data_IF_682021165327
#
_entry.id   IF_682021165327
#
_cell.length_a   1.000
_cell.length_b   1.000
_cell.length_c   1.000
_cell.angle_alpha   90.00
_cell.angle_beta   90.00
_cell.angle_gamma   90.00
#
_symmetry.space_group_name_H-M   'P 1'
#
loop_
_entity.id
_entity.type
_entity.pdbx_description
1 polymer ?
#
# COMPACT_ATOMS: atom_id res chain seq x y z
N UNK A 1 -5.63 22.48 -29.83
CA UNK A 1 -6.02 20.98 -29.10
C UNK A 1 -6.78 21.76 -28.16
N UNK A 2 -7.81 21.14 -27.70
CA UNK A 2 -9.11 22.14 -26.63
C UNK A 2 -8.53 21.08 -25.34
N UNK A 3 -8.96 21.79 -24.44
CA UNK A 3 -8.74 21.63 -22.94
C UNK A 3 -9.20 20.22 -22.24
N UNK A 4 -10.12 19.57 -23.14
CA UNK A 4 -11.12 18.33 -23.00
C UNK A 4 -9.59 17.02 -22.89
N UNK A 5 -8.67 17.14 -23.91
CA UNK A 5 -7.65 16.55 -24.01
C UNK A 5 -6.34 16.69 -22.91
N UNK A 6 -6.01 17.95 -22.55
CA UNK A 6 -4.74 18.23 -21.34
C UNK A 6 -5.28 17.20 -20.50
N UNK A 7 -5.91 17.09 -19.65
CA UNK A 7 -6.33 16.41 -18.33
C UNK A 7 -5.61 15.17 -19.06
N UNK A 8 -6.30 14.54 -19.41
CA UNK A 8 -6.12 13.23 -20.35
C UNK A 8 -4.52 13.04 -20.00
N UNK A 9 -3.39 13.36 -21.07
CA UNK A 9 -2.73 13.68 -21.23
C UNK A 9 -1.72 13.87 -20.11
N UNK A 10 -1.65 14.61 -19.31
CA UNK A 10 -1.05 14.88 -17.86
C UNK A 10 -1.06 13.80 -17.17
N UNK A 11 -2.23 13.14 -16.84
CA UNK A 11 -2.60 11.91 -16.26
C UNK A 11 -1.66 10.80 -16.61
N UNK A 12 -1.52 10.49 -17.56
CA UNK A 12 -0.63 10.07 -18.79
C UNK A 12 0.81 9.88 -18.52
N UNK A 13 1.29 11.42 -18.39
CA UNK A 13 2.47 12.04 -17.87
C UNK A 13 2.82 11.84 -16.73
N UNK A 14 2.05 11.44 -16.05
CA UNK A 14 2.54 11.60 -14.56
C UNK A 14 3.51 9.93 -14.46
N UNK A 15 3.85 9.98 -13.49
CA UNK A 15 4.41 8.77 -13.18
C UNK A 15 3.35 7.65 -11.95
N UNK A 16 2.63 8.65 -11.44
CA UNK A 16 1.63 7.48 -11.07
C UNK A 16 0.63 7.12 -11.78
N UNK A 17 0.19 6.24 -11.44
CA UNK A 17 -1.14 4.77 -12.26
C UNK A 17 -1.90 4.99 -11.28
N UNK A 18 -2.30 5.27 -10.39
CA UNK A 18 -3.52 5.36 -9.41
C UNK A 18 -3.80 6.81 -8.66
N UNK A 19 -4.99 7.74 -9.09
CA UNK A 19 -4.94 8.80 -8.37
C UNK A 19 -6.43 8.58 -8.30
N UNK A 20 -6.74 9.82 -6.47
CA UNK A 20 -8.28 9.68 -6.32
C UNK A 20 -8.51 11.40 -7.11
N UNK A 21 -9.95 11.14 -7.24
CA UNK A 21 -10.94 12.39 -7.57
C UNK A 21 -10.67 13.33 -7.10
N UNK A 22 -10.08 14.03 -5.46
CA UNK A 22 -9.50 14.95 -4.73
C UNK A 22 -8.29 15.45 -5.86
N UNK A 23 -7.53 14.64 -5.79
CA UNK A 23 -6.05 14.67 -6.39
C UNK A 23 -5.74 15.30 -7.82
N UNK A 24 -6.93 14.28 -8.57
CA UNK A 24 -6.76 15.00 -10.06
C UNK A 24 -7.80 16.25 -10.05
N UNK A 25 -8.93 16.28 -9.16
CA UNK A 25 -9.25 17.78 -9.07
C UNK A 25 -7.92 18.78 -8.81
N UNK A 26 -7.53 19.06 -7.87
CA UNK A 26 -6.55 19.44 -7.14
C UNK A 26 -5.03 20.18 -8.29
N UNK A 27 -4.86 18.62 -8.75
CA UNK A 27 -3.56 19.25 -9.55
C UNK A 27 -3.84 19.06 -11.08
N UNK A 28 -4.96 18.79 -11.23
CA UNK A 28 -4.69 18.79 -13.06
C UNK A 28 -6.66 19.20 -13.37
N UNK A 29 -6.85 20.39 -12.55
CA UNK A 29 -8.40 20.97 -12.75
C UNK A 29 -8.24 22.13 -13.68
N UNK A 30 -7.41 22.25 -13.69
CA UNK A 30 -7.14 23.89 -14.62
C UNK A 30 -7.79 24.94 -13.67
N UNK A 31 -8.46 24.93 -12.79
CA UNK A 31 -9.11 26.26 -12.46
C UNK A 31 -11.11 25.66 -12.68
N UNK A 32 -11.18 24.59 -12.69
CA UNK A 32 -12.63 23.61 -13.44
C UNK A 32 -13.19 23.64 -12.06
N UNK A 33 -14.00 23.71 -11.62
CA UNK A 33 -14.66 23.16 -10.74
C UNK A 33 -14.97 21.34 -10.83
N UNK A 34 -15.03 20.75 -9.33
CA UNK A 34 -14.90 19.60 -9.51
C UNK A 34 -16.15 18.89 -10.18
N UNK A 35 -17.04 19.05 -10.35
CA UNK A 35 -18.19 18.48 -11.04
C UNK A 35 -17.75 18.39 -12.35
N UNK A 36 -17.38 19.29 -12.92
CA UNK A 36 -16.88 19.17 -14.17
C UNK A 36 -15.45 18.25 -14.56
N UNK A 37 -14.73 18.31 -13.73
CA UNK A 37 -13.28 17.68 -13.75
C UNK A 37 -13.97 16.09 -13.60
N UNK A 38 -15.22 15.71 -12.97
CA UNK A 38 -15.32 14.55 -12.57
C UNK A 38 -16.44 13.99 -13.90
N UNK A 39 -16.99 14.98 -14.15
CA UNK A 39 -17.96 14.59 -15.54
C UNK A 39 -16.85 13.98 -16.90
N UNK A 40 -15.46 14.87 -16.77
CA UNK A 40 -14.60 14.33 -17.69
C UNK A 40 -14.21 13.19 -17.62
N UNK A 41 -13.78 13.00 -16.08
CA UNK A 41 -13.52 11.27 -15.94
C UNK A 41 -14.38 10.44 -15.76
N UNK A 42 -15.32 10.57 -15.84
CA UNK A 42 -16.68 9.14 -16.21
C UNK A 42 -16.54 9.37 -17.89
N UNK A 43 -16.06 10.47 -18.51
CA UNK A 43 -16.28 10.25 -19.98
C UNK A 43 -15.31 9.77 -20.31
N UNK A 44 -13.40 9.61 -19.81
CA UNK A 44 -12.45 8.77 -19.85
C UNK A 44 -13.09 7.09 -19.77
N UNK A 45 -13.54 7.36 -18.85
CA UNK A 45 -14.05 5.71 -18.46
C UNK A 45 -14.67 5.11 -18.97
N UNK A 46 -15.87 5.64 -19.74
CA UNK A 46 -16.83 5.07 -20.75
C UNK A 46 -15.84 4.79 -21.93
N UNK A 47 -14.94 5.65 -22.70
CA UNK A 47 -14.16 5.40 -23.22
C UNK A 47 -13.09 4.38 -23.21
N UNK A 48 -12.66 3.93 -22.18
CA UNK A 48 -12.37 2.65 -22.08
C UNK A 48 -10.41 3.40 -21.64
N UNK A 49 -10.57 4.67 -21.63
CA UNK A 49 -8.62 5.56 -21.65
C UNK A 49 -8.33 5.84 -20.26
N UNK A 50 -9.22 5.84 -19.34
CA UNK A 50 -9.14 5.85 -17.77
C UNK A 50 -9.91 4.42 -17.30
N UNK A 51 -9.47 3.44 -16.43
CA UNK A 51 -10.23 2.78 -15.25
C UNK A 51 -10.65 3.39 -13.77
N UNK A 52 -11.69 2.75 -13.61
CA UNK A 52 -12.23 3.07 -12.34
C UNK A 52 -12.48 2.38 -10.94
N UNK A 53 -11.57 1.66 -10.45
CA UNK A 53 -10.97 0.24 -9.99
C UNK A 53 -12.33 0.56 -8.29
N UNK A 54 -12.42 1.54 -8.00
CA UNK A 54 -13.61 1.94 -6.82
C UNK A 54 -13.94 3.52 -6.78
N UNK A 55 -14.93 3.37 -6.85
CA UNK A 55 -15.86 5.11 -6.49
C UNK A 55 -14.63 6.14 -5.77
N UNK A 56 -14.30 7.17 -6.60
CA UNK A 56 -13.26 8.13 -6.47
C UNK A 56 -11.88 7.72 -6.45
N UNK A 57 -11.71 6.70 -6.98
CA UNK A 57 -10.53 6.45 -7.81
C UNK A 57 -10.16 5.99 -9.31
N UNK A 58 -9.24 6.49 -9.73
CA UNK A 58 -8.84 6.03 -10.91
C UNK A 58 -7.89 5.37 -10.96
N UNK A 59 -7.81 4.64 -12.39
CA UNK A 59 -6.24 4.50 -12.77
C UNK A 59 -6.41 4.18 -14.47
N UNK A 60 -4.54 4.27 -14.57
CA UNK A 60 -3.91 4.22 -15.76
C UNK A 60 -4.73 2.51 -16.46
N UNK A 61 -4.93 2.36 -17.71
CA UNK A 61 -4.57 0.86 -17.92
C UNK A 61 -3.67 0.31 -17.32
N UNK A 62 -3.76 -1.51 -17.10
CA UNK A 62 -1.97 -1.59 -16.80
C UNK A 62 -1.63 -1.03 -15.61
N UNK A 63 -2.24 -0.46 -14.62
CA UNK A 63 -1.90 0.10 -13.41
C UNK A 63 -1.05 -0.84 -12.20
N UNK A 64 -0.36 -0.12 -11.57
CA UNK A 64 0.55 -0.62 -10.26
C UNK A 64 -0.52 -1.16 -9.18
N UNK A 65 -0.45 -2.34 -8.85
CA UNK A 65 -1.18 -2.71 -7.71
C UNK A 65 -1.01 -2.78 -6.55
N UNK A 66 0.41 -2.16 -6.02
CA UNK A 66 0.62 -1.93 -5.05
C UNK A 66 0.54 -0.29 -4.70
N UNK A 67 0.89 0.75 -5.55
CA UNK A 67 -0.17 1.77 -5.64
C UNK A 67 -1.54 1.59 -5.56
N UNK A 68 -2.23 1.11 -6.02
CA UNK A 68 -3.91 0.86 -5.65
C UNK A 68 -3.93 0.58 -4.51
N UNK A 69 -3.35 -0.45 -3.43
CA UNK A 69 -2.65 -0.70 -2.32
C UNK A 69 -2.46 0.54 -1.36
N UNK A 70 -1.53 1.66 -1.36
CA UNK A 70 -1.25 2.18 -0.52
C UNK A 70 -2.45 3.33 -0.92
N UNK A 71 -3.33 3.60 -1.57
CA UNK A 71 -3.98 4.71 -2.10
C UNK A 71 -5.59 4.47 -1.35
N UNK A 72 -5.90 3.01 -1.41
CA UNK A 72 -7.12 3.03 -0.98
C UNK A 72 -7.62 3.26 0.73
N UNK A 73 -6.51 3.06 1.37
CA UNK A 73 -6.82 2.90 2.61
C UNK A 73 -5.64 4.08 3.31
N UNK A 74 -5.66 5.33 3.31
CA UNK A 74 -4.24 6.31 3.95
C UNK A 74 -4.92 6.21 5.54
N UNK A 75 -3.64 6.88 6.39
CA UNK A 75 -2.10 6.46 6.14
C UNK A 75 -2.33 4.48 6.05
N UNK A 76 -1.52 4.22 5.10
CA UNK A 76 -1.16 2.52 5.28
C UNK A 76 0.18 2.08 4.12
N UNK A 77 0.78 0.71 4.78
CA UNK A 77 1.83 -0.08 3.84
C UNK A 77 1.99 -1.10 3.75
N UNK A 78 2.18 -1.75 2.93
CA UNK A 78 2.70 -2.96 2.08
C UNK A 78 3.20 -3.48 3.20
N UNK A 79 2.69 -4.41 3.97
CA UNK A 79 4.16 -5.56 5.20
C UNK A 79 3.00 -6.58 4.68
N UNK A 80 3.55 -7.69 5.88
CA UNK A 80 3.18 -8.69 6.33
C UNK A 80 3.72 -10.20 5.49
N UNK A 81 2.33 -10.71 5.19
CA UNK A 81 2.57 -11.75 3.92
C UNK A 81 3.04 -11.12 2.86
N UNK A 82 2.51 -10.55 2.30
CA UNK A 82 2.93 -10.04 0.81
C UNK A 82 4.70 -9.63 0.98
N UNK A 83 5.39 -9.03 2.03
CA UNK A 83 6.73 -9.13 1.80
C UNK A 83 7.46 -10.72 2.37
N UNK A 84 7.38 -10.80 3.34
CA UNK A 84 7.63 -12.14 4.18
C UNK A 84 7.97 -12.79 3.16
N UNK A 85 6.40 -13.38 2.10
CA UNK A 85 6.98 -14.35 1.02
C UNK A 85 8.07 -13.90 0.09
N UNK A 86 7.64 -12.46 -0.41
CA UNK A 86 8.76 -12.44 -2.06
C UNK A 86 9.95 -12.16 -1.04
N UNK A 87 10.84 -12.36 0.19
CA UNK A 87 11.48 -11.99 0.73
C UNK A 87 11.89 -13.66 0.69
N UNK A 88 11.22 -14.88 0.61
CA UNK A 88 11.27 -15.88 1.02
C UNK A 88 11.84 -16.88 2.53
N UNK A 89 10.42 -15.52 3.65
CA UNK A 89 10.68 -16.02 4.90
C UNK A 89 9.45 -16.70 5.44
N UNK A 90 8.52 -16.69 4.22
CA UNK A 90 7.16 -17.52 4.63
C UNK A 90 6.52 -18.31 2.59
N UNK A 91 6.50 -19.51 2.95
CA UNK A 91 6.72 -20.21 1.55
C UNK A 91 5.21 -20.32 1.18
N UNK A 92 4.49 -20.23 2.00
CA UNK A 92 2.94 -20.28 1.87
C UNK A 92 2.61 -19.29 0.88
N UNK A 93 2.38 -19.33 -0.52
CA UNK A 93 1.68 -19.02 -1.13
C UNK A 93 0.88 -18.00 -1.36
N UNK A 94 0.60 -16.60 -1.41
CA UNK A 94 -0.93 -15.60 -1.25
C UNK A 94 -0.57 -14.91 -2.55
N UNK A 95 -1.90 -14.66 -2.87
CA UNK A 95 -1.60 -13.47 -4.03
C UNK A 95 -2.35 -12.21 -3.47
N UNK A 96 -2.71 -12.32 -2.38
CA UNK A 96 -3.23 -10.87 -1.64
C UNK A 96 -2.48 -10.31 -1.51
N UNK A 97 -2.27 -8.56 -1.45
CA UNK A 97 -1.64 -7.46 -1.04
C UNK A 97 -2.36 -7.38 0.34
N UNK A 98 -0.89 -7.73 0.97
CA UNK A 98 -1.40 -7.88 2.41
C UNK A 98 -0.41 -5.98 2.79
N UNK A 99 -0.91 -5.30 3.95
CA UNK A 99 -0.50 -3.75 4.26
C UNK A 99 -1.05 -3.45 5.81
N UNK A 100 -0.33 -3.05 6.63
CA UNK A 100 -0.97 -2.50 7.71
C UNK A 100 -1.60 -1.10 7.87
N UNK A 101 -2.17 -0.91 8.44
CA UNK A 101 -2.92 0.59 8.28
C UNK A 101 -3.78 1.12 9.90
N UNK A 102 -4.75 2.09 9.76
CA UNK A 102 -5.28 2.67 10.69
C UNK A 102 -6.51 1.88 11.28
N UNK A 103 -6.98 1.06 10.13
CA UNK A 103 -8.00 -0.11 10.35
C UNK A 103 -8.17 -1.26 9.78
N UNK A 104 -8.57 -2.56 10.02
CA UNK A 104 -8.68 -4.01 9.50
C UNK A 104 -9.80 -4.29 8.65
N UNK A 105 -9.53 -4.22 6.90
CA UNK A 105 -10.68 -4.60 6.07
C UNK A 105 -9.59 -5.25 5.25
N UNK A 106 -10.66 -6.01 4.44
CA UNK A 106 -10.36 -6.43 3.24
C UNK A 106 -11.24 -6.27 1.98
N UNK A 107 -11.07 -6.05 1.00
CA UNK A 107 -11.76 -5.66 -0.25
C UNK A 107 -10.95 -6.08 -1.38
N UNK A 108 -11.71 -6.67 -2.40
CA UNK A 108 -11.54 -7.55 -3.51
C UNK A 108 -11.81 -6.60 -4.68
N UNK A 109 -11.00 -5.98 -5.66
CA UNK A 109 -10.80 -5.30 -7.06
C UNK A 109 -10.07 -6.06 -8.09
N UNK A 110 -10.63 -5.71 -8.77
CA UNK A 110 -10.38 -6.57 -10.52
C UNK A 110 -10.19 -7.69 -10.44
N UNK A 111 -10.22 -9.09 -9.17
CA UNK A 111 -9.69 -10.24 -9.11
C UNK A 111 -8.72 -10.23 -8.29
N UNK A 112 -8.36 -8.95 -7.57
CA UNK A 112 -7.12 -8.94 -6.19
C UNK A 112 -7.43 -8.80 -4.99
N UNK A 113 -7.38 -9.48 -3.92
CA UNK A 113 -7.51 -8.91 -2.84
C UNK A 113 -6.48 -7.62 -1.86
N UNK A 114 -7.22 -6.87 -1.52
CA UNK A 114 -6.69 -6.20 -0.55
C UNK A 114 -6.63 -6.26 0.83
N UNK A 115 -5.76 -6.63 1.93
CA UNK A 115 -6.26 -6.86 2.99
C UNK A 115 -5.33 -6.15 3.95
N UNK A 116 -6.14 -5.02 4.30
CA UNK A 116 -5.11 -4.40 5.35
C UNK A 116 -5.53 -4.81 7.24
N UNK A 117 -4.75 -4.88 7.67
CA UNK A 117 -4.50 -5.38 9.19
C UNK A 117 -4.24 -4.11 10.05
N UNK A 118 -5.27 -3.89 11.37
CA UNK A 118 -5.16 -1.96 12.39
C UNK A 118 -3.63 -2.56 13.01
N UNK A 119 -2.62 -1.53 12.74
CA UNK A 119 -1.79 -1.57 13.95
C UNK A 119 -1.65 0.06 14.70
N UNK A 120 -0.89 0.18 15.48
CA UNK A 120 -1.19 1.26 16.97
C UNK A 120 -0.60 2.33 15.67
N UNK A 121 -1.18 3.43 16.41
CA UNK A 121 -1.14 4.57 15.06
C UNK A 121 0.72 5.00 15.12
N UNK A 122 0.99 5.12 16.40
CA UNK A 122 3.27 5.23 16.75
C UNK A 122 3.27 4.92 15.95
N UNK A 123 3.02 3.19 15.99
CA UNK A 123 4.07 2.18 14.85
C UNK A 123 3.68 2.83 13.63
N UNK A 124 2.30 2.95 13.50
CA UNK A 124 2.36 3.08 11.96
C UNK A 124 2.51 4.52 11.07
N UNK A 125 2.93 5.57 12.16
CA UNK A 125 3.56 6.91 11.20
C UNK A 125 4.78 6.98 11.45
N UNK A 126 5.48 5.85 12.05
CA UNK A 126 7.30 5.54 12.23
C UNK A 126 7.50 5.04 10.73
N UNK A 127 8.17 6.09 9.88
CA UNK A 127 8.70 5.35 8.76
C UNK A 127 9.84 4.44 8.40
N UNK A 128 10.86 4.07 9.82
CA UNK A 128 11.80 3.32 10.21
C UNK A 128 11.55 2.09 9.23
N UNK A 129 12.17 1.25 8.33
CA UNK A 129 12.25 0.17 8.06
C UNK A 129 10.69 0.29 6.74
N UNK A 130 10.50 1.25 6.45
CA UNK A 130 9.74 1.18 5.59
C UNK A 130 10.25 1.95 3.92
N UNK A 131 10.08 1.34 2.54
CA UNK A 131 10.70 1.85 1.57
C UNK A 131 9.67 2.77 0.91
N UNK A 132 10.53 4.16 0.61
CA UNK A 132 9.53 4.62 -0.21
C UNK A 132 9.70 4.68 -1.75
N UNK A 133 9.13 4.23 -2.81
CA UNK A 133 9.32 4.23 -4.37
C UNK A 133 8.26 4.91 -5.20
N UNK A 134 8.66 6.12 -5.40
CA UNK A 134 7.06 6.67 -5.58
C UNK A 134 6.07 6.97 -5.00
N UNK A 135 4.38 6.24 -4.93
CA UNK A 135 3.52 6.14 -4.66
C UNK A 135 3.32 4.61 -3.80
N UNK A 136 4.40 4.10 -3.49
CA UNK A 136 4.95 2.81 -2.80
C UNK A 136 5.14 2.80 -1.72
N UNK A 137 4.66 2.76 -0.80
CA UNK A 137 5.14 2.36 0.49
C UNK A 137 5.18 1.21 1.30
N UNK A 138 6.20 0.66 1.48
CA UNK A 138 6.51 -1.35 1.84
C UNK A 138 7.71 -1.00 2.45
N UNK A 139 7.03 -2.15 3.71
CA UNK A 139 8.12 -2.63 4.58
C UNK A 139 8.80 -3.10 3.85
N UNK A 140 10.52 -3.30 4.83
CA UNK A 140 11.41 -4.20 4.52
C UNK A 140 11.16 -5.73 4.86
N UNK A 141 11.70 -6.57 4.55
CA UNK A 141 11.18 -7.68 5.27
C UNK A 141 11.47 -7.71 7.16
N UNK A 142 12.55 -7.74 7.79
CA UNK A 142 12.51 -7.21 9.27
C UNK A 142 11.68 -6.42 9.77
N UNK A 143 11.24 -5.47 9.29
CA UNK A 143 9.59 -4.56 9.97
C UNK A 143 8.61 -5.23 9.56
N UNK A 144 8.36 -5.85 7.96
CA UNK A 144 7.09 -6.66 7.86
C UNK A 144 7.51 -7.96 8.90
N UNK A 145 8.30 -8.32 9.25
CA UNK A 145 8.49 -9.98 10.49
C UNK A 145 7.98 -9.21 11.60
N UNK A 146 8.08 -8.08 11.85
CA UNK A 146 7.80 -7.32 13.54
C UNK A 146 6.42 -6.99 13.62
N UNK A 147 5.89 -6.09 12.59
CA UNK A 147 4.37 -6.04 11.82
C UNK A 147 3.49 -7.74 12.34
N UNK A 148 4.16 -8.47 11.49
CA UNK A 148 2.91 -9.69 11.62
C UNK A 148 3.55 -10.00 12.88
N UNK A 149 4.62 -10.67 13.53
CA UNK A 149 4.59 -10.98 15.26
C UNK A 149 4.45 -9.95 16.02
N UNK A 150 4.09 -8.63 16.09
CA UNK A 150 3.23 -8.25 17.01
C UNK A 150 1.70 -8.53 16.71
N UNK A 151 1.07 -8.42 15.92
CA UNK A 151 -0.25 -8.80 14.85
C UNK A 151 -0.74 -10.13 15.40
N UNK A 152 -0.08 -10.81 15.01
CA UNK A 152 -0.27 -12.66 15.56
C UNK A 152 0.90 -13.20 15.99
N UNK A 153 0.74 -13.59 17.50
CA UNK A 153 1.72 -14.32 18.94
C UNK A 153 2.11 -15.52 18.10
N UNK A 154 1.47 -16.49 17.08
CA UNK A 154 1.57 -17.44 17.55
C UNK A 154 2.33 -18.09 15.79
N UNK A 155 2.45 -16.84 14.59
CA UNK A 155 2.59 -16.71 13.45
C UNK A 155 3.81 -17.85 13.33
N UNK A 156 4.11 -18.78 12.49
CA UNK A 156 4.82 -19.27 11.75
C UNK A 156 5.68 -19.30 10.77
N UNK A 157 7.29 -19.12 11.22
CA UNK A 157 8.08 -18.49 9.75
C UNK A 157 8.93 -19.71 9.12
N UNK A 158 8.88 -19.95 7.96
CA UNK A 158 9.63 -21.14 7.65
C UNK A 158 11.21 -20.90 7.47
N UNK A 159 11.08 -19.80 7.42
CA UNK A 159 13.17 -19.45 6.98
C UNK A 159 13.45 -17.94 7.94
N UNK A 160 13.25 -17.82 9.37
CA UNK A 160 13.41 -16.62 9.62
C UNK A 160 15.18 -16.28 9.77
N UNK A 161 15.77 -17.24 9.86
CA UNK A 161 17.53 -17.06 9.73
C UNK A 161 17.91 -16.27 8.35
N UNK A 162 16.99 -16.09 7.62
CA UNK A 162 17.20 -15.05 6.35
C UNK A 162 17.36 -13.74 6.71
N UNK A 163 16.45 -13.25 7.46
CA UNK A 163 16.25 -12.13 7.91
C UNK A 163 17.64 -11.40 8.73
N UNK A 164 17.96 -10.28 8.40
CA UNK A 164 18.93 -9.27 9.27
C UNK A 164 18.72 -9.26 11.03
N UNK A 165 19.23 -10.18 11.39
CA UNK A 165 19.27 -10.28 13.14
C UNK A 165 19.42 -7.91 13.81
N UNK A 166 20.29 -7.61 13.10
CA UNK A 166 20.67 -6.60 13.85
C UNK A 166 19.64 -5.52 13.53
N UNK A 167 19.52 -6.01 12.38
CA UNK A 167 18.21 -4.59 11.53
C UNK A 167 16.66 -4.95 11.94
N UNK A 168 16.64 -6.42 12.57
CA UNK A 168 15.40 -6.64 13.59
C UNK A 168 15.30 -5.71 15.01
N UNK A 169 16.45 -6.14 15.66
CA UNK A 169 16.73 -5.39 16.54
C UNK A 169 16.83 -3.78 16.97
N UNK A 170 17.57 -3.06 16.14
CA UNK A 170 17.28 -1.96 15.79
C UNK A 170 15.71 -0.89 15.28
N UNK A 171 14.94 -1.85 14.98
CA UNK A 171 13.75 -1.51 15.16
C UNK A 171 12.73 -1.90 15.95
N UNK A 172 13.03 -2.95 16.87
CA UNK A 172 12.40 -3.16 18.11
C UNK A 172 11.66 -2.35 18.68
N UNK A 173 12.53 -1.09 19.20
CA UNK A 173 12.04 0.09 19.91
C UNK A 173 10.37 0.86 19.28
N UNK A 174 10.65 0.53 17.89
CA UNK A 174 9.77 1.24 17.09
C UNK A 174 8.23 0.59 18.09
N UNK A 175 7.81 -0.60 18.30
CA UNK A 175 6.75 -1.34 18.76
C UNK A 175 6.68 -0.74 20.29
N UNK A 176 7.41 -0.79 20.92
CA UNK A 176 7.89 -0.25 22.64
C UNK A 176 6.92 -1.60 23.68
N UNK A 177 7.21 -2.51 23.14
CA UNK A 177 6.55 -4.08 23.84
C UNK A 177 7.25 -4.82 24.28
N UNK A 178 7.73 -4.89 25.05
CA UNK A 178 8.65 -6.23 26.16
C UNK A 178 8.08 -7.86 25.31
N UNK A 179 6.97 -7.66 25.50
CA UNK A 179 5.90 -9.03 25.10
C UNK A 179 6.92 -9.27 23.38
N UNK A 180 6.93 -8.30 22.47
CA UNK A 180 7.53 -8.93 21.15
C UNK A 180 9.37 -9.18 21.27
N UNK A 181 9.71 -8.10 22.35
CA UNK A 181 10.63 -8.51 22.55
C UNK A 181 11.00 -9.93 22.74
N UNK A 182 10.49 -10.74 23.74
CA UNK A 182 10.48 -11.50 23.78
C UNK A 182 10.51 -13.02 22.74
N UNK A 183 9.05 -12.36 22.56
CA UNK A 183 9.00 -13.44 20.83
C UNK A 183 10.12 -13.30 20.35
N UNK A 184 10.52 -12.19 19.61
CA UNK A 184 11.44 -12.19 18.74
C UNK A 184 13.06 -13.25 19.45
N UNK A 185 13.35 -12.72 20.78
CA UNK A 185 14.64 -13.58 21.29
C UNK A 185 14.13 -14.96 21.08
N UNK A 186 13.01 -15.71 20.68
CA UNK A 186 12.49 -16.98 20.82
C UNK A 186 12.72 -17.66 19.30
N UNK A 187 12.73 -16.72 18.43
CA UNK A 187 12.76 -16.87 16.81
C UNK A 187 14.04 -16.94 16.42
N UNK A 188 14.92 -15.79 16.50
CA UNK A 188 16.38 -14.84 16.06
C UNK A 188 17.41 -15.54 17.39
#
# INVERSE_FOLDING_TARGET
MGLQNQLLLDLYKDKASVFTMQGIAMTYGYGLDRDTVKNRMIGYVKKGEILNPRKGVYAKPGYDEKELACLLYTPSYISLEYVLQRAGIVFQYSDEITSVGNLSRSVEIDGKVYRYRKIKGEILIDTTGIICEGNVNIASPERAFLDTLYLDSNYYFDNPSSLDKQKVLSLLPIYNSKTLEQRVSKIL
#
